data_IF_185761213376
#
_entry.id   IF_185761213376
#
_cell.length_a   1.000
_cell.length_b   1.000
_cell.length_c   1.000
_cell.angle_alpha   90.00
_cell.angle_beta   90.00
_cell.angle_gamma   90.00
#
_symmetry.space_group_name_H-M   'P 1'
#
loop_
_entity.id
_entity.type
_entity.pdbx_description
1 polymer ?
#
# COMPACT_ATOMS: atom_id res chain seq x y z
N UNK A 1 -2.22 16.40 1.65
CA UNK A 1 -3.34 15.25 3.26
C UNK A 1 -3.96 14.61 3.29
N UNK A 2 -4.37 13.69 4.32
CA UNK A 2 -4.82 12.41 4.29
C UNK A 2 -6.05 12.40 4.14
N UNK A 3 -6.68 13.61 4.43
CA UNK A 3 -8.46 13.68 4.36
C UNK A 3 -9.01 13.90 3.30
N UNK A 4 -7.97 13.72 1.93
CA UNK A 4 -8.38 14.40 0.38
C UNK A 4 -8.46 12.88 0.00
N UNK A 5 -7.10 11.72 0.18
CA UNK A 5 -6.87 10.60 -0.08
C UNK A 5 -5.41 10.78 -1.36
N UNK A 6 -5.31 9.82 -1.84
CA UNK A 6 -4.36 9.94 -2.91
C UNK A 6 -4.23 10.35 -4.12
N UNK A 7 -3.62 11.27 -4.40
CA UNK A 7 -3.41 11.78 -5.72
C UNK A 7 -2.73 11.87 -6.63
N UNK A 8 -3.02 11.27 -7.98
CA UNK A 8 -2.57 10.55 -8.81
C UNK A 8 -2.07 11.79 -10.31
N UNK A 9 -0.94 11.67 -10.14
CA UNK A 9 -0.37 12.39 -11.33
C UNK A 9 0.60 11.68 -12.47
N UNK A 10 0.12 12.23 -14.24
CA UNK A 10 0.69 11.55 -14.76
C UNK A 10 2.12 12.20 -14.71
N UNK A 11 2.86 11.21 -15.53
CA UNK A 11 4.92 11.35 -15.90
C UNK A 11 5.13 12.39 -16.01
N UNK A 12 4.32 13.68 -16.38
CA UNK A 12 4.56 15.29 -16.52
C UNK A 12 4.07 16.25 -15.42
N UNK A 13 3.33 15.79 -14.56
CA UNK A 13 2.73 16.38 -13.44
C UNK A 13 1.32 17.19 -13.39
N UNK A 14 0.63 16.30 -14.65
CA UNK A 14 -0.77 16.74 -14.46
C UNK A 14 -1.75 16.21 -13.70
N UNK A 15 -2.37 16.82 -12.87
CA UNK A 15 -3.49 16.22 -12.28
C UNK A 15 -3.81 15.36 -13.01
N UNK A 16 -4.20 13.98 -12.62
CA UNK A 16 -5.35 12.57 -13.29
C UNK A 16 -6.35 12.33 -12.67
N UNK A 17 -6.22 11.87 -11.36
CA UNK A 17 -7.56 11.10 -10.68
C UNK A 17 -7.09 11.14 -8.92
N UNK A 18 -7.99 11.63 -8.06
CA UNK A 18 -7.45 10.89 -6.83
C UNK A 18 -8.42 9.64 -6.72
N UNK A 19 -7.58 8.82 -5.66
CA UNK A 19 -7.83 7.65 -4.87
C UNK A 19 -8.82 7.83 -3.43
N UNK A 20 -10.00 7.26 -3.59
CA UNK A 20 -10.54 7.93 -2.39
C UNK A 20 -9.96 6.76 -1.26
N UNK A 21 -8.79 6.51 -1.00
CA UNK A 21 -8.26 5.87 0.19
C UNK A 21 -7.46 7.13 1.18
N UNK A 22 -8.15 6.90 2.06
CA UNK A 22 -8.46 8.27 2.86
C UNK A 22 -7.56 7.64 3.96
N UNK A 23 -6.82 8.25 5.12
CA UNK A 23 -6.62 8.33 6.60
C UNK A 23 -5.72 7.04 6.59
N UNK A 24 -4.94 7.10 5.86
CA UNK A 24 -3.23 6.33 6.04
C UNK A 24 -2.22 7.16 6.00
N UNK A 25 -1.18 6.41 6.93
CA UNK A 25 -0.01 6.78 7.16
C UNK A 25 0.80 6.74 6.26
N UNK A 26 1.10 5.46 5.26
CA UNK A 26 1.86 4.98 4.70
C UNK A 26 1.27 3.73 3.41
N UNK A 27 1.66 3.89 2.67
CA UNK A 27 1.40 2.96 1.42
C UNK A 27 2.93 2.95 0.33
N UNK A 28 2.50 2.19 -0.75
CA UNK A 28 3.58 1.77 -1.69
C UNK A 28 2.87 1.42 -2.80
N UNK A 29 3.13 1.75 -3.95
CA UNK A 29 2.81 1.17 -5.13
C UNK A 29 3.81 -0.18 -5.57
N UNK A 30 3.17 -1.18 -5.78
CA UNK A 30 3.76 -2.57 -6.26
C UNK A 30 2.96 -3.07 -7.64
N UNK A 31 3.79 -3.34 -8.09
CA UNK A 31 3.39 -4.34 -9.75
C UNK A 31 1.81 -3.18 -9.98
N UNK A 32 0.59 -3.94 -10.60
CA UNK A 32 -0.79 -3.47 -10.57
C UNK A 32 -1.57 -2.71 -9.31
N UNK A 33 -0.60 -2.58 -7.85
CA UNK A 33 -1.74 -2.36 -7.07
C UNK A 33 -1.10 -1.48 -6.16
N UNK A 34 -1.47 -0.85 -5.77
CA UNK A 34 -1.35 -0.19 -3.73
C UNK A 34 -1.93 -0.51 -3.01
N UNK A 35 -0.71 -1.03 -2.00
CA UNK A 35 -1.15 -1.58 -1.03
C UNK A 35 -0.68 -0.34 0.11
N UNK A 36 -1.48 -0.64 1.46
CA UNK A 36 -1.32 0.47 2.28
C UNK A 36 -2.19 -0.67 3.56
N UNK A 37 -1.52 0.22 4.83
CA UNK A 37 -1.94 -0.18 6.02
C UNK A 37 -3.02 0.30 6.31
N UNK A 38 -4.33 -0.01 6.92
CA UNK A 38 -5.68 0.73 7.73
C UNK A 38 -5.70 -0.37 8.51
N UNK A 39 -5.72 0.29 9.99
CA UNK A 39 -5.93 -0.68 11.44
C UNK A 39 -5.35 -1.59 11.61
N UNK A 40 -5.59 -2.52 11.69
CA UNK A 40 -5.22 -3.79 11.42
C UNK A 40 -4.77 -4.78 10.04
N UNK A 41 -5.18 -4.15 9.04
CA UNK A 41 -5.24 -4.60 8.13
C UNK A 41 -4.28 -4.23 6.62
N UNK A 42 -3.74 -5.04 6.38
CA UNK A 42 -2.80 -4.89 4.65
C UNK A 42 -3.79 -4.95 3.86
N UNK A 43 -4.44 -4.08 3.21
CA UNK A 43 -5.07 -3.80 2.25
C UNK A 43 -4.50 -3.54 0.42
N UNK A 44 -4.77 -4.14 -0.54
CA UNK A 44 -4.55 -3.69 -1.57
C UNK A 44 -5.57 -3.76 -2.72
N UNK A 45 -5.42 -2.29 -2.91
CA UNK A 45 -5.77 -1.78 -4.30
C UNK A 45 -5.61 -2.05 -5.45
N UNK A 46 -6.42 -3.19 -6.27
CA UNK A 46 -6.10 -3.37 -7.38
C UNK A 46 -6.48 -2.14 -8.93
N UNK A 47 -5.28 -1.81 -9.73
CA UNK A 47 -5.15 -1.00 -10.36
C UNK A 47 -6.44 -1.19 -11.70
N UNK A 48 -6.57 -1.97 -12.16
CA UNK A 48 -7.03 -2.54 -12.98
C UNK A 48 -8.22 -3.09 -12.66
N UNK A 49 -8.86 -3.47 -11.89
CA UNK A 49 -10.14 -4.07 -11.23
C UNK A 49 -10.68 -2.81 -11.02
N UNK A 50 -10.18 -1.86 -10.20
CA UNK A 50 -10.40 -0.95 -8.85
C UNK A 50 -10.86 -1.55 -7.75
N UNK A 51 -10.80 -2.48 -7.66
CA UNK A 51 -11.18 -3.44 -6.45
C UNK A 51 -9.87 -3.13 -5.06
N UNK A 52 -10.40 -3.37 -3.85
CA UNK A 52 -9.63 -3.74 -2.56
C UNK A 52 -9.76 -4.97 -2.14
N UNK A 53 -8.48 -5.47 -2.02
CA UNK A 53 -8.74 -6.80 -1.52
C UNK A 53 -7.81 -6.38 0.16
N UNK A 54 -8.61 -7.78 1.06
CA UNK A 54 -7.74 -7.64 2.35
C UNK A 54 -6.26 -9.07 1.63
N UNK A 55 -5.06 -8.33 2.10
CA UNK A 55 -3.94 -9.59 1.68
C UNK A 55 -4.06 -10.11 3.33
N UNK A 56 -3.87 -9.15 4.21
CA UNK A 56 -3.49 -10.03 5.37
C UNK A 56 -4.07 -9.26 6.40
N UNK A 57 -4.41 -9.86 8.03
CA UNK A 57 -4.97 -9.15 9.30
C UNK A 57 -3.62 -9.26 10.01
N UNK A 58 -3.30 -8.45 11.07
CA UNK A 58 -2.52 -8.67 12.16
C UNK A 58 -3.06 -8.27 13.71
N UNK A 59 -2.61 -8.65 14.43
CA UNK A 59 -3.21 -8.33 15.85
C UNK A 59 -2.55 -6.93 16.42
N UNK A 60 -1.48 -6.66 16.14
CA UNK A 60 -1.30 -5.01 16.41
C UNK A 60 -1.50 -4.08 15.29
N UNK A 61 -1.16 -2.99 15.53
CA UNK A 61 -0.90 -1.49 14.57
C UNK A 61 0.42 -1.50 13.98
N UNK A 62 0.75 -1.95 13.29
CA UNK A 62 1.96 -1.72 12.42
C UNK A 62 2.11 -0.52 11.94
N UNK A 63 2.73 0.56 12.33
CA UNK A 63 3.39 1.53 11.66
C UNK A 63 3.82 2.08 10.44
N UNK A 64 4.62 1.13 10.07
CA UNK A 64 4.94 1.02 8.27
C UNK A 64 5.26 -0.22 8.21
N UNK A 65 4.64 0.00 6.82
CA UNK A 65 5.26 -1.17 5.36
C UNK A 65 6.36 -1.09 4.79
N UNK A 66 7.54 -1.95 4.39
CA UNK A 66 7.80 -1.97 3.77
C UNK A 66 7.89 -3.24 2.74
N UNK A 67 7.79 -2.83 1.25
CA UNK A 67 7.91 -4.03 0.33
C UNK A 67 9.62 -4.18 -0.39
N UNK A 68 10.14 -5.34 -0.15
CA UNK A 68 12.08 -5.16 -0.70
C UNK A 68 11.81 -6.67 -2.01
N UNK A 69 12.56 -6.29 -3.10
CA UNK A 69 12.74 -7.58 -3.80
C UNK A 69 14.43 -8.41 -3.16
N UNK A 70 15.01 -7.57 -2.48
CA UNK A 70 16.23 -8.08 -2.37
C UNK A 70 16.42 -9.08 -1.27
N UNK A 71 15.10 -9.78 -0.61
CA UNK A 71 15.12 -10.68 0.11
C UNK A 71 13.99 -11.39 -0.14
N UNK A 72 13.40 -10.92 -1.11
CA UNK A 72 12.00 -11.69 -1.60
C UNK A 72 12.51 -13.54 -3.15
N UNK A 73 14.02 -13.53 -3.13
CA UNK A 73 14.06 -14.64 -4.07
C UNK A 73 14.73 -15.86 -3.29
N UNK A 74 14.56 -15.65 -1.46
CA UNK A 74 14.60 -16.94 -0.72
C UNK A 74 13.58 -17.55 -0.67
N UNK A 75 12.46 -16.92 -0.41
CA UNK A 75 11.80 -17.93 0.45
C UNK A 75 9.60 -18.05 -0.31
N UNK A 76 9.30 -17.09 -0.56
CA UNK A 76 7.93 -17.26 -1.65
C UNK A 76 7.94 -15.91 -2.77
N UNK A 77 7.10 -16.07 -3.20
CA UNK A 77 6.97 -15.09 -4.62
C UNK A 77 6.52 -13.53 -3.50
N UNK A 78 7.38 -12.50 -3.64
CA UNK A 78 6.85 -11.63 -3.42
C UNK A 78 6.21 -11.50 -1.69
N UNK A 79 7.27 -11.48 -0.64
CA UNK A 79 7.00 -11.22 0.65
C UNK A 79 6.96 -9.49 1.44
N UNK A 80 5.78 -9.18 1.78
CA UNK A 80 5.71 -7.94 2.36
C UNK A 80 6.92 -8.05 3.65
N UNK A 81 7.63 -7.11 4.53
CA UNK A 81 7.14 -7.11 5.77
C UNK A 81 7.05 -5.87 6.44
N UNK A 82 6.54 -6.03 7.85
CA UNK A 82 6.22 -4.79 8.32
C UNK A 82 6.98 -4.72 9.59
N UNK A 83 7.45 -3.44 9.53
CA UNK A 83 8.50 -3.14 10.62
C UNK A 83 7.66 -2.10 11.94
N UNK A 84 8.00 -2.42 13.03
CA UNK A 84 7.75 -1.23 14.19
C UNK A 84 8.60 -0.61 14.84
N UNK A 85 9.05 0.10 14.61
CA UNK A 85 10.42 0.97 14.78
C UNK A 85 10.26 1.33 16.21
N UNK A 86 10.62 1.21 17.08
CA UNK A 86 10.39 2.04 18.78
C UNK A 86 11.03 3.18 18.56
#
# INVERSE_FOLDING_TARGET
>A
DPAHGILVFDIYGTYYNTLSIKDIGFFQVYMNGLFYLKDTHLLRYDFIEMQTDTVMHYSGMPRQMLYSEKWAGALLPASFRLYDFR
#
